data_IF_679969257190
#
_entry.id   IF_679969257190
#
_cell.length_a   1.000
_cell.length_b   1.000
_cell.length_c   1.000
_cell.angle_alpha   90.00
_cell.angle_beta   90.00
_cell.angle_gamma   90.00
#
_symmetry.space_group_name_H-M   'P 1'
#
loop_
_entity.id
_entity.type
_entity.pdbx_description
1 polymer ?
#
# COMPACT_ATOMS: atom_id res chain seq x y z
N UNK A 1 -15.21 4.31 10.44
CA UNK A 1 -14.05 3.92 9.55
C UNK A 1 -13.87 5.40 8.31
N UNK A 2 -12.46 5.68 8.11
CA UNK A 2 -11.98 6.52 7.28
C UNK A 2 -12.07 6.03 5.84
N UNK A 3 -11.75 6.67 4.54
CA UNK A 3 -11.65 6.56 3.57
C UNK A 3 -10.00 6.65 3.27
N UNK A 4 -9.48 5.28 2.54
CA UNK A 4 -7.77 5.28 2.22
C UNK A 4 -7.78 6.25 0.86
N UNK A 5 -6.16 6.90 0.95
CA UNK A 5 -6.02 7.04 -0.88
C UNK A 5 -5.06 6.53 -0.84
N UNK A 6 -4.56 6.07 -2.04
CA UNK A 6 -3.01 5.30 -1.88
C UNK A 6 -2.61 6.18 -3.46
N UNK A 7 -1.73 6.38 -3.52
CA UNK A 7 -0.66 6.93 -4.63
C UNK A 7 0.27 6.13 -4.87
N UNK A 8 0.57 5.59 -6.33
CA UNK A 8 1.64 4.91 -6.36
C UNK A 8 2.44 5.45 -7.48
N UNK A 9 3.56 5.15 -7.56
CA UNK A 9 4.49 5.46 -8.80
C UNK A 9 5.29 4.64 -9.34
N UNK A 10 4.90 3.96 -10.38
CA UNK A 10 5.78 2.96 -11.00
C UNK A 10 6.94 3.25 -11.64
N UNK A 11 7.67 2.64 -11.99
CA UNK A 11 9.47 2.91 -12.73
C UNK A 11 9.12 3.83 -13.88
N UNK A 12 7.94 3.27 -14.53
CA UNK A 12 7.71 4.17 -15.84
C UNK A 12 7.18 5.28 -15.38
N UNK A 13 7.35 6.18 -14.36
CA UNK A 13 6.48 7.28 -13.89
C UNK A 13 5.15 7.62 -13.99
N UNK A 14 4.22 6.20 -14.58
CA UNK A 14 3.24 6.25 -14.37
C UNK A 14 2.47 6.19 -12.52
N UNK A 15 1.49 7.40 -12.51
CA UNK A 15 0.96 7.30 -10.94
C UNK A 15 -0.21 6.89 -11.18
N UNK A 16 -0.45 5.19 -10.30
CA UNK A 16 -1.73 4.74 -10.36
C UNK A 16 -2.57 4.72 -8.68
N UNK A 17 -3.65 5.52 -8.70
CA UNK A 17 -4.47 5.87 -7.55
C UNK A 17 -5.57 5.02 -7.27
N UNK A 18 -5.95 4.53 -6.25
CA UNK A 18 -6.88 3.97 -5.74
C UNK A 18 -7.56 4.24 -4.26
N UNK A 19 -8.85 3.94 -3.96
CA UNK A 19 -9.07 4.08 -2.63
C UNK A 19 -9.97 2.69 -2.22
N UNK A 20 -10.51 2.65 -0.92
CA UNK A 20 -10.65 1.05 -0.30
C UNK A 20 -12.11 1.00 -1.09
N UNK A 21 -12.51 -0.49 -0.72
CA UNK A 21 -14.03 -0.59 -1.22
C UNK A 21 -14.36 -1.72 -0.20
N UNK A 22 -15.45 -1.00 -0.38
CA UNK A 22 -16.49 -1.61 0.90
C UNK A 22 -17.15 -2.39 0.91
N UNK A 23 -17.74 -3.54 1.62
CA UNK A 23 -18.74 -4.32 1.20
C UNK A 23 -18.94 -5.31 2.21
N UNK A 24 -21.00 -5.07 2.34
CA UNK A 24 -21.35 -5.54 3.66
C UNK A 24 -21.29 -7.50 3.55
N UNK A 25 -20.24 -7.94 2.58
CA UNK A 25 -19.48 -8.96 3.23
C UNK A 25 -18.19 -8.88 3.44
N UNK A 26 -18.12 -8.73 4.68
CA UNK A 26 -16.39 -7.80 5.10
C UNK A 26 -15.01 -8.73 4.25
N UNK A 27 -15.54 -10.43 4.57
CA UNK A 27 -13.84 -11.03 3.43
C UNK A 27 -14.00 -10.46 2.42
N UNK A 28 -14.63 -9.66 0.99
CA UNK A 28 -14.70 -9.21 -0.02
C UNK A 28 -14.56 -7.94 0.24
N UNK A 29 -14.20 -7.28 1.04
CA UNK A 29 -13.91 -6.02 0.73
C UNK A 29 -12.63 -5.91 0.96
N UNK A 30 -11.54 -4.36 -0.01
CA UNK A 30 -10.41 -4.45 0.08
C UNK A 30 -9.72 -2.92 0.46
N UNK A 31 -8.61 -2.67 1.24
CA UNK A 31 -8.39 -1.55 1.41
C UNK A 31 -7.29 -1.10 0.16
N UNK A 32 -7.26 0.62 0.57
CA UNK A 32 -6.98 1.19 -0.78
C UNK A 32 -5.47 0.48 -1.40
N UNK A 33 -4.80 0.29 -0.63
CA UNK A 33 -3.43 -0.24 -0.92
C UNK A 33 -3.66 -1.29 -2.02
N UNK A 34 -4.24 -2.56 -1.61
CA UNK A 34 -4.55 -3.32 -2.08
C UNK A 34 -4.87 -3.55 -3.62
N UNK A 35 -6.31 -2.41 -3.39
CA UNK A 35 -6.64 -2.19 -5.01
C UNK A 35 -6.22 -1.61 -5.82
N UNK A 36 -5.03 -0.30 -5.07
CA UNK A 36 -4.10 0.24 -5.76
C UNK A 36 -3.13 -0.76 -6.35
N UNK A 37 -2.30 -1.62 -5.53
CA UNK A 37 -1.44 -2.61 -6.17
C UNK A 37 -1.96 -3.91 -7.45
N UNK A 38 -3.29 -4.69 -7.07
CA UNK A 38 -3.86 -5.33 -7.66
C UNK A 38 -4.09 -4.43 -9.21
N UNK A 39 -4.15 -3.35 -9.11
CA UNK A 39 -4.70 -2.52 -10.53
C UNK A 39 -3.46 -2.41 -11.27
N UNK A 40 -2.39 -1.94 -10.56
CA UNK A 40 -0.96 -1.64 -11.05
C UNK A 40 -0.47 -3.02 -11.47
N UNK A 41 -0.66 -4.11 -10.97
CA UNK A 41 -0.27 -5.23 -10.92
C UNK A 41 -0.60 -5.82 -12.01
N UNK A 42 -2.13 -5.11 -12.62
CA UNK A 42 -2.40 -5.78 -13.51
C UNK A 42 -2.62 -4.95 -14.73
N UNK A 43 -2.44 -4.09 -15.03
CA UNK A 43 -2.40 -3.07 -15.95
C UNK A 43 -0.98 -2.95 -16.49
N UNK A 44 0.41 -2.77 -15.47
CA UNK A 44 1.50 -3.22 -16.08
C UNK A 44 2.34 -4.03 -15.08
N UNK A 45 2.47 -5.30 -15.25
CA UNK A 45 3.09 -6.17 -14.71
C UNK A 45 4.44 -6.38 -14.58
N UNK A 46 5.07 -5.58 -15.51
CA UNK A 46 6.47 -5.42 -15.80
C UNK A 46 6.67 -4.55 -15.06
N UNK A 47 6.27 -3.65 -14.39
CA UNK A 47 6.99 -2.10 -13.94
C UNK A 47 6.81 -2.15 -12.54
N UNK A 48 8.22 -2.15 -11.62
CA UNK A 48 8.25 -1.88 -10.85
C UNK A 48 7.79 -0.59 -9.94
N UNK A 49 7.13 -0.89 -8.24
CA UNK A 49 6.08 0.08 -7.40
C UNK A 49 7.62 0.82 -6.83
N UNK A 50 7.78 2.20 -7.13
CA UNK A 50 9.13 2.86 -6.35
C UNK A 50 8.12 3.39 -5.32
N UNK A 51 7.24 3.91 -5.48
CA UNK A 51 6.81 4.81 -3.94
C UNK A 51 5.22 4.09 -4.01
N UNK A 52 4.86 4.15 -2.39
CA UNK A 52 3.48 4.13 -2.45
C UNK A 52 3.18 4.73 -1.12
N UNK A 53 2.29 5.94 -1.44
CA UNK A 53 1.85 6.83 -0.21
C UNK A 53 0.48 6.69 0.16
N UNK A 54 0.22 6.18 1.38
CA UNK A 54 -0.78 6.41 2.10
C UNK A 54 -1.40 7.76 2.58
N UNK A 55 -2.65 8.06 2.33
CA UNK A 55 -3.01 8.89 3.12
C UNK A 55 -4.76 8.45 3.81
N UNK A 56 -5.50 8.76 4.76
CA UNK A 56 -6.61 8.46 5.08
C UNK A 56 -7.71 9.89 5.51
N UNK A 57 -8.81 9.27 5.83
CA UNK A 57 -9.65 10.60 5.78
C UNK A 57 -11.17 10.16 6.68
N UNK A 58 -11.38 10.83 7.53
CA UNK A 58 -12.56 10.56 8.46
C UNK A 58 -13.45 10.49 7.61
N UNK A 59 -14.83 10.71 8.10
CA UNK A 59 -16.15 10.21 7.48
C UNK A 59 -16.63 11.84 7.15
N UNK A 60 -15.95 12.56 7.67
CA UNK A 60 -16.07 14.05 7.15
C UNK A 60 -14.97 14.51 5.87
N UNK A 61 -14.49 13.96 5.41
CA UNK A 61 -13.62 13.89 4.50
C UNK A 61 -12.69 14.78 4.96
N UNK A 62 -12.05 14.94 6.24
CA UNK A 62 -11.01 15.45 6.73
C UNK A 62 -9.78 14.53 6.92
N UNK A 63 -8.39 14.77 6.59
CA UNK A 63 -7.30 13.98 6.77
C UNK A 63 -7.03 13.85 8.18
N UNK A 64 -6.54 12.42 8.27
CA UNK A 64 -6.46 12.49 10.33
C UNK A 64 -4.79 13.20 10.24
N UNK A 65 -5.01 13.49 11.50
CA UNK A 65 -3.75 14.44 11.74
C UNK A 65 -2.40 13.28 11.83
N UNK A 66 -2.06 11.80 12.67
CA UNK A 66 -1.39 10.95 12.39
C UNK A 66 -1.52 9.76 11.16
N UNK A 67 0.20 10.06 10.48
CA UNK A 67 -0.22 8.37 9.41
C UNK A 67 -0.90 7.80 10.23
N UNK A 68 -1.10 6.74 9.06
CA UNK A 68 -2.10 5.56 9.41
C UNK A 68 -1.50 4.26 9.18
N UNK A 69 -0.75 3.22 9.18
CA UNK A 69 -0.01 2.04 8.83
C UNK A 69 -1.11 1.12 7.83
N UNK A 70 -0.08 0.93 6.82
CA UNK A 70 -1.26 -0.65 6.40
C UNK A 70 -1.85 -1.34 7.48
N UNK A 71 -2.55 -2.47 7.09
CA UNK A 71 -3.38 -3.72 7.64
C UNK A 71 -1.98 -5.00 7.38
N UNK A 72 -2.33 -5.44 8.22
CA UNK A 72 -0.94 -6.83 8.09
C UNK A 72 -1.64 -7.31 6.61
N UNK A 73 -2.50 -7.95 5.85
CA UNK A 73 -3.19 -8.04 4.92
C UNK A 73 -2.72 -7.40 3.34
N UNK A 74 -2.42 -5.93 3.78
CA UNK A 74 -1.73 -5.21 2.83
C UNK A 74 0.03 -5.02 2.86
N UNK A 75 0.02 -5.37 4.01
CA UNK A 75 1.75 -5.24 4.40
C UNK A 75 2.14 -6.77 3.53
N UNK A 76 1.31 -8.03 3.40
CA UNK A 76 1.56 -9.07 3.06
C UNK A 76 2.05 -8.92 1.37
N UNK A 77 0.93 -8.13 0.55
CA UNK A 77 0.86 -7.94 -0.46
C UNK A 77 2.13 -7.18 -1.02
N UNK A 78 2.60 -5.89 -0.22
CA UNK A 78 3.20 -4.90 -0.40
C UNK A 78 4.83 -5.68 -0.67
N UNK A 79 4.68 -6.81 0.35
CA UNK A 79 6.19 -7.35 0.26
C UNK A 79 6.19 -8.37 -0.78
N UNK A 80 5.11 -8.89 -0.88
CA UNK A 80 5.69 -9.84 -2.35
C UNK A 80 5.55 -9.59 -3.82
N UNK A 81 4.82 -7.52 -3.99
CA UNK A 81 5.22 -7.13 -4.83
C UNK A 81 6.76 -6.58 -4.93
N UNK A 82 7.57 -6.25 -3.80
CA UNK A 82 8.36 -5.80 -3.33
C UNK A 82 9.37 -7.16 -4.22
N UNK A 83 9.06 -8.03 -3.47
CA UNK A 83 10.28 -9.37 -3.89
C UNK A 83 10.09 -9.38 -5.04
N UNK A 84 8.69 -9.47 -6.06
CA UNK A 84 8.62 -9.56 -7.42
C UNK A 84 9.92 -9.02 -8.35
N UNK A 85 9.54 -7.95 -8.25
CA UNK A 85 10.70 -6.74 -8.57
C UNK A 85 12.07 -7.14 -8.38
N UNK A 86 12.73 -7.28 -6.94
CA UNK A 86 13.76 -7.35 -6.13
C UNK A 86 14.38 -5.80 -5.86
N UNK A 87 13.00 -4.86 -5.86
CA UNK A 87 13.23 -3.81 -5.97
C UNK A 87 12.80 -3.40 -4.33
N UNK A 88 13.23 -1.86 -3.91
CA UNK A 88 13.19 -1.79 -2.79
C UNK A 88 11.73 -0.84 -2.84
N UNK A 89 10.70 -1.06 -2.03
CA UNK A 89 9.43 0.02 -2.32
C UNK A 89 9.20 1.17 -1.22
N UNK A 90 9.76 2.52 -1.60
CA UNK A 90 9.66 3.46 -0.77
C UNK A 90 8.34 3.56 -0.13
N UNK A 91 8.02 3.56 0.85
CA UNK A 91 6.88 4.24 1.75
C UNK A 91 6.80 5.43 2.11
N UNK A 92 5.46 6.34 1.79
CA UNK A 92 5.04 7.02 3.00
C UNK A 92 3.68 7.11 3.17
N UNK A 93 3.62 7.34 4.78
CA UNK A 93 2.26 7.16 5.41
C UNK A 93 2.26 8.77 5.74
N UNK A 94 0.98 9.39 4.99
CA UNK A 94 0.90 10.92 4.94
C UNK A 94 -0.42 10.96 6.35
N UNK A 95 0.10 11.89 7.41
CA UNK A 95 -0.96 12.61 8.17
C UNK A 95 -0.78 13.79 8.07
N UNK A 96 -1.71 15.05 8.66
CA UNK A 96 -1.92 16.46 9.15
C UNK A 96 -0.38 17.38 9.32
N UNK A 97 -0.20 15.97 10.24
CA UNK A 97 0.77 16.53 11.36
C UNK A 97 2.45 16.12 10.96
N UNK A 98 2.13 15.48 9.49
CA UNK A 98 3.45 14.86 9.01
C UNK A 98 3.45 14.08 8.74
N UNK A 99 4.85 13.31 7.57
CA UNK A 99 4.81 12.21 6.89
C UNK A 99 6.01 11.01 7.33
N UNK A 100 5.24 9.66 7.38
CA UNK A 100 6.75 8.81 8.20
C UNK A 100 7.03 8.55 6.07
N UNK A 101 8.58 8.69 6.55
CA UNK A 101 9.18 7.39 4.97
C UNK A 101 9.91 6.15 5.79
N UNK A 102 9.32 5.26 5.09
CA UNK A 102 10.25 3.96 5.07
C UNK A 102 10.70 3.75 3.87
N UNK A 103 11.75 3.45 3.86
CA UNK A 103 12.67 3.17 2.80
C UNK A 103 12.14 1.40 1.96
N UNK A 104 11.88 0.20 2.62
CA UNK A 104 10.74 -0.98 2.33
C UNK A 104 9.67 -1.30 3.04
N UNK A 105 9.83 -2.11 2.34
CA UNK A 105 8.50 -2.92 3.19
C UNK A 105 8.79 -4.00 4.33
N UNK A 106 10.18 -4.07 4.30
CA UNK A 106 11.02 -4.95 5.60
C UNK A 106 10.84 -3.65 6.89
N UNK A 107 10.59 -2.67 6.72
CA UNK A 107 10.48 -1.89 7.49
C UNK A 107 8.96 -2.03 8.52
N UNK A 108 7.92 -2.25 7.64
CA UNK A 108 6.67 -2.68 8.59
C UNK A 108 6.60 -4.00 8.52
N UNK A 109 7.34 -4.93 8.34
CA UNK A 109 7.14 -6.70 8.38
C UNK A 109 8.62 -7.28 8.55
N UNK A 110 9.39 -6.57 10.29
CA UNK A 110 10.64 -7.16 10.88
C UNK A 110 11.11 -8.80 10.46
N UNK A 111 10.04 -9.44 11.17
CA UNK A 111 9.67 -11.28 10.78
C UNK A 111 8.80 -11.31 9.56
N UNK A 112 8.90 -11.80 8.71
CA UNK A 112 7.70 -11.82 7.35
C UNK A 112 7.87 -13.34 6.61
N UNK A 113 7.12 -13.51 6.33
CA UNK A 113 6.66 -15.12 6.11
C UNK A 113 6.29 -14.61 3.89
N UNK A 114 6.98 -15.47 3.35
CA UNK A 114 7.22 -15.16 1.98
C UNK A 114 7.44 -17.15 1.74
N UNK A 115 7.36 -16.99 -0.02
CA UNK A 115 7.84 -18.37 -0.69
C UNK A 115 8.63 -18.87 0.27
N UNK A 116 9.84 -18.36 0.45
CA UNK A 116 11.41 -18.92 1.00
C UNK A 116 11.18 -19.64 2.32
N UNK A 117 10.08 -19.16 3.10
CA UNK A 117 9.60 -19.61 4.39
C UNK A 117 9.16 -20.90 4.26
N UNK A 118 8.84 -21.33 3.01
CA UNK A 118 8.22 -22.79 2.72
C UNK A 118 8.85 -23.79 1.84
N UNK A 119 10.41 -23.39 1.93
CA UNK A 119 11.32 -24.22 1.31
C UNK A 119 12.50 -25.03 2.27
#
# INVERSE_FOLDING_TARGET
RGLGDVYKRQANNIIVTGTNQENAAYPSGLCAERTTLFYANSQYPDQAVETLAIAARNERGEFLEEPIPPCGACRQVMLETEKRFKRPMRILLSGEKGIYELRSVGALLPLSFDASSML
#
